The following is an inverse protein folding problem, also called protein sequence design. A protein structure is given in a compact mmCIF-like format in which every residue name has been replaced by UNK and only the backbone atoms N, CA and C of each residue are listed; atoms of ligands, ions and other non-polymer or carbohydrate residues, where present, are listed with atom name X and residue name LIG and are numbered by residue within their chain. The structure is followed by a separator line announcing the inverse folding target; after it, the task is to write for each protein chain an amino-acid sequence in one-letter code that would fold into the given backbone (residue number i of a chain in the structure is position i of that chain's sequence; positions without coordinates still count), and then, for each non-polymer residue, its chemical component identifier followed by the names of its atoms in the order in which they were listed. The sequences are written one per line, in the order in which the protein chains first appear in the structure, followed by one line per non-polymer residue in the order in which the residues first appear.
data_IF_188099761353
#
_entry.id   IF_188099761353
#
_cell.length_a   1.000
_cell.length_b   1.000
_cell.length_c   1.000
_cell.angle_alpha   90.00
_cell.angle_beta   90.00
_cell.angle_gamma   90.00
#
_symmetry.space_group_name_H-M   'P 1'
#
loop_
_entity.id
_entity.type
_entity.pdbx_description
1 polymer ?
#
# COMPACT_ATOMS: atom_id res chain seq x y z
N UNK A 1 -4.33 -9.81 15.59
CA UNK A 1 -3.75 -10.15 14.52
C UNK A 1 -2.85 -8.90 14.16
N UNK A 2 -1.72 -8.93 14.19
CA UNK A 2 -0.43 -7.85 13.91
C UNK A 2 -0.61 -7.25 12.32
N UNK A 3 -1.66 -6.89 11.93
CA UNK A 3 -1.56 -6.33 10.50
C UNK A 3 -0.96 -6.02 9.92
N UNK A 4 0.60 -5.78 10.59
CA UNK A 4 2.01 -4.72 9.96
C UNK A 4 2.97 -5.78 9.73
N UNK A 5 3.30 -5.81 8.78
CA UNK A 5 4.79 -6.76 8.58
C UNK A 5 5.70 -5.71 9.12
N UNK A 6 6.88 -6.51 8.96
CA UNK A 6 8.38 -6.03 9.94
C UNK A 6 9.60 -5.89 9.03
N UNK A 7 8.74 -5.89 7.20
CA UNK A 7 9.58 -6.13 6.42
C UNK A 7 10.07 -4.57 6.23
N UNK A 8 11.37 -4.36 5.81
CA UNK A 8 11.47 -3.31 5.20
C UNK A 8 10.98 -2.57 4.18
N UNK A 9 10.47 -1.60 3.96
CA UNK A 9 9.28 -1.08 3.05
C UNK A 9 10.51 -0.02 1.81
N UNK A 10 10.24 -1.15 0.71
CA UNK A 10 10.91 -0.95 -0.89
C UNK A 10 9.64 -0.31 -1.47
N UNK A 11 8.45 -0.04 -1.18
CA UNK A 11 7.78 -0.06 -2.25
C UNK A 11 6.63 1.09 -1.37
N UNK A 12 5.85 2.38 -2.29
CA UNK A 12 4.78 3.05 -2.06
C UNK A 12 3.38 2.12 -2.45
N UNK A 13 2.20 2.19 -1.29
CA UNK A 13 1.14 1.74 -1.22
C UNK A 13 0.34 2.82 -0.92
N UNK A 14 -1.04 3.21 -2.18
CA UNK A 14 -1.97 4.29 -2.63
C UNK A 14 -3.22 3.27 -1.03
N UNK A 15 -2.97 4.41 -0.37
CA UNK A 15 -4.33 4.13 0.84
C UNK A 15 -5.37 4.08 0.15
N UNK A 16 -6.04 5.06 -0.23
CA UNK A 16 -6.75 4.52 -1.48
C UNK A 16 -6.63 4.34 -3.28
N UNK A 17 -7.07 2.92 -2.90
CA UNK A 17 -6.33 2.51 -4.69
C UNK A 17 -6.81 3.28 -5.66
N UNK A 18 -5.70 3.83 -6.82
CA UNK A 18 -5.88 4.68 -7.92
C UNK A 18 -6.97 4.34 -8.84
N UNK A 19 -7.46 3.29 -8.98
CA UNK A 19 -8.57 2.60 -9.97
C UNK A 19 -9.85 3.52 -9.04
N UNK A 20 -10.24 3.43 -7.73
CA UNK A 20 -10.98 3.96 -7.23
C UNK A 20 -10.76 5.21 -6.90
N UNK A 21 -9.98 6.70 -7.63
CA UNK A 21 -9.60 7.90 -7.76
C UNK A 21 -8.96 8.07 -6.50
N UNK A 22 -8.01 7.37 -6.17
CA UNK A 22 -6.94 7.43 -4.89
C UNK A 22 -6.06 8.07 -5.70
N UNK A 23 -5.24 9.49 -4.90
CA UNK A 23 -4.25 10.54 -5.79
C UNK A 23 -3.14 10.11 -5.60
N UNK A 24 -1.80 11.32 -5.79
CA UNK A 24 -0.59 10.97 -5.03
C UNK A 24 -0.09 11.63 -3.99
N UNK A 25 -1.26 12.10 -3.68
CA UNK A 25 -0.97 13.40 -2.32
C UNK A 25 -0.31 12.18 -0.77
N UNK A 26 0.94 13.25 -0.93
CA UNK A 26 1.43 12.46 0.34
C UNK A 26 0.50 11.34 1.74
N UNK A 27 -0.51 12.29 1.78
CA UNK A 27 -1.67 12.09 2.96
C UNK A 27 -2.19 10.61 2.14
N UNK A 28 -2.14 10.40 0.75
CA UNK A 28 -2.95 8.86 0.78
C UNK A 28 -1.95 7.61 0.28
N UNK A 29 -0.20 8.26 0.17
CA UNK A 29 0.53 7.28 0.06
C UNK A 29 1.08 6.84 2.00
N UNK A 30 1.68 5.18 1.76
CA UNK A 30 2.31 4.43 2.55
C UNK A 30 3.24 3.91 2.63
N UNK A 31 4.30 3.74 3.13
CA UNK A 31 5.41 2.60 2.75
C UNK A 31 4.80 1.40 3.19
N UNK A 32 5.51 0.32 2.14
CA UNK A 32 4.77 -0.70 2.19
C UNK A 32 5.98 -1.77 1.62
N UNK A 33 6.38 -2.76 2.03
CA UNK A 33 7.09 -4.04 1.32
C UNK A 33 6.64 -4.55 0.28
N UNK A 34 7.48 -4.65 -0.66
CA UNK A 34 6.71 -5.39 -1.87
C UNK A 34 5.37 -6.65 -1.82
N UNK A 35 5.86 -7.54 -1.37
CA UNK A 35 4.67 -8.37 -1.30
C UNK A 35 3.53 -8.12 -0.42
N UNK A 36 3.62 -7.41 0.61
CA UNK A 36 2.39 -6.55 1.35
C UNK A 36 1.64 -5.86 0.02
N UNK A 37 2.07 -4.97 -0.68
CA UNK A 37 1.73 -3.79 -1.39
C UNK A 37 1.21 -5.08 -3.01
N UNK A 38 1.41 -5.86 -3.38
CA UNK A 38 1.17 -6.54 -4.31
C UNK A 38 0.06 -7.36 -3.62
N UNK A 39 0.06 -7.93 -2.30
CA UNK A 39 -1.28 -8.53 -1.69
C UNK A 39 -2.65 -7.89 -1.68
N UNK A 40 -2.41 -6.32 -1.51
CA UNK A 40 -3.19 -5.29 -1.35
C UNK A 40 -3.75 -5.33 -3.12
N UNK A 41 -3.09 -5.13 -3.72
CA UNK A 41 -4.00 -4.74 -5.31
C UNK A 41 -4.44 -6.14 -5.92
N UNK A 42 -4.38 -7.07 -5.33
CA UNK A 42 -4.88 -8.33 -5.68
C UNK A 42 -5.93 -8.53 -5.04
N UNK A 43 -6.46 -7.95 -4.08
CA UNK A 43 -7.96 -8.25 -3.12
C UNK A 43 -8.76 -6.67 -3.70
N UNK A 44 -8.63 -6.21 -5.19
CA UNK A 44 -9.32 -5.20 -5.59
C UNK A 44 -9.47 -5.48 -7.19
#
# INVERSE_FOLDING_TARGET
MLDVCTITADTVDHVIPRIMGGTNDPANLQAACGPCNRLKGARL
#
